data_IF_926290702959
#
_entry.id   IF_926290702959
#
_cell.length_a   1.000
_cell.length_b   1.000
_cell.length_c   1.000
_cell.angle_alpha   90.00
_cell.angle_beta   90.00
_cell.angle_gamma   90.00
#
_symmetry.space_group_name_H-M   'P 1'
#
loop_
_entity.id
_entity.type
_entity.pdbx_description
1 polymer ?
#
# COMPACT_ATOMS: atom_id res chain seq x y z
N UNK A 1 6.99 -41.17 -30.50
CA UNK A 1 8.16 -40.21 -30.97
C UNK A 1 7.69 -39.48 -32.10
N UNK A 2 7.80 -37.63 -31.93
CA UNK A 2 8.34 -36.87 -30.41
C UNK A 2 7.85 -35.82 -30.34
N UNK A 3 7.72 -34.87 -29.79
CA UNK A 3 7.20 -33.75 -29.78
C UNK A 3 8.27 -32.28 -29.91
N UNK A 4 7.85 -31.60 -30.81
CA UNK A 4 8.92 -30.31 -30.41
C UNK A 4 7.80 -29.47 -31.52
N UNK A 5 7.59 -28.80 -31.07
CA UNK A 5 7.68 -26.80 -30.20
C UNK A 5 7.00 -25.88 -30.43
N UNK A 6 6.26 -25.41 -29.61
CA UNK A 6 5.32 -24.27 -29.74
C UNK A 6 6.31 -23.73 -29.27
N UNK A 7 7.00 -22.91 -29.46
CA UNK A 7 7.78 -21.18 -29.25
C UNK A 7 6.82 -20.34 -29.02
N UNK A 8 6.01 -20.51 -27.76
CA UNK A 8 4.80 -19.52 -27.39
C UNK A 8 5.53 -17.73 -26.94
N UNK A 9 5.75 -17.06 -27.90
CA UNK A 9 6.55 -15.67 -27.92
C UNK A 9 7.07 -15.22 -26.57
N UNK A 10 7.47 -14.82 -25.64
CA UNK A 10 8.00 -14.48 -24.82
C UNK A 10 7.34 -13.33 -24.27
N UNK A 11 6.62 -13.67 -22.90
CA UNK A 11 5.77 -12.90 -22.36
C UNK A 11 6.91 -12.13 -21.56
N UNK A 12 7.25 -10.70 -22.51
CA UNK A 12 7.72 -9.93 -21.59
C UNK A 12 7.01 -9.14 -20.64
N UNK A 13 7.09 -9.62 -19.54
CA UNK A 13 6.67 -8.99 -18.22
C UNK A 13 6.58 -7.53 -18.41
N UNK A 14 6.00 -6.42 -18.98
CA UNK A 14 6.18 -5.66 -18.77
C UNK A 14 5.79 -5.20 -17.59
N UNK A 15 6.90 -5.32 -16.43
CA UNK A 15 6.93 -5.40 -14.72
C UNK A 15 6.75 -3.69 -14.94
N UNK A 16 6.05 -2.70 -14.72
CA UNK A 16 6.30 -1.42 -14.47
C UNK A 16 6.98 -1.45 -13.85
N UNK A 17 8.42 -0.67 -14.24
CA UNK A 17 9.51 0.30 -14.52
C UNK A 17 9.43 1.06 -13.16
N UNK A 18 9.11 0.76 -11.34
CA UNK A 18 8.67 1.27 -10.35
C UNK A 18 9.81 2.76 -10.54
N UNK A 19 8.89 3.56 -10.99
CA UNK A 19 9.93 5.46 -10.92
C UNK A 19 10.54 5.40 -9.21
N UNK A 20 12.07 5.90 -9.62
CA UNK A 20 12.66 5.78 -7.91
C UNK A 20 11.44 6.65 -7.39
N UNK A 21 10.64 7.63 -8.10
CA UNK A 21 9.46 8.40 -6.87
C UNK A 21 8.17 7.59 -6.28
N UNK A 22 7.70 6.33 -6.73
CA UNK A 22 7.13 5.48 -6.36
C UNK A 22 8.13 5.04 -4.83
N UNK A 23 8.92 4.73 -5.09
CA UNK A 23 9.94 4.19 -3.89
C UNK A 23 9.23 5.31 -2.59
N UNK A 24 9.73 6.65 -2.53
CA UNK A 24 10.16 7.37 -1.74
C UNK A 24 8.19 7.35 -1.17
N UNK A 25 7.63 7.49 -1.82
CA UNK A 25 5.88 7.66 -2.03
C UNK A 25 5.37 6.16 -1.31
N UNK A 26 6.12 5.08 -1.83
CA UNK A 26 5.55 3.68 -1.37
C UNK A 26 6.32 3.75 0.47
N UNK A 27 7.41 4.10 0.47
CA UNK A 27 7.85 4.18 2.18
C UNK A 27 6.88 5.25 2.79
N UNK A 28 6.89 6.30 2.63
CA UNK A 28 5.88 7.07 3.17
C UNK A 28 4.34 6.76 3.51
N UNK A 29 3.94 5.76 2.66
CA UNK A 29 2.99 5.54 2.98
C UNK A 29 2.43 4.41 3.36
N UNK A 30 3.95 3.54 3.88
CA UNK A 30 4.14 2.35 4.86
C UNK A 30 3.92 2.59 6.31
N UNK A 31 4.94 3.97 6.50
CA UNK A 31 5.19 4.78 7.71
C UNK A 31 3.64 5.32 8.43
N UNK A 32 2.73 6.15 7.52
CA UNK A 32 1.21 6.23 7.42
C UNK A 32 0.86 5.00 8.33
N UNK A 33 0.65 3.98 7.38
CA UNK A 33 -0.20 2.61 7.88
C UNK A 33 0.73 1.88 8.94
N UNK A 34 1.44 1.96 9.50
CA UNK A 34 2.34 1.31 10.44
C UNK A 34 2.60 2.61 11.74
N UNK A 35 2.10 3.63 11.57
CA UNK A 35 1.80 4.52 12.82
C UNK A 35 0.08 4.13 13.79
N UNK A 36 0.08 2.91 14.74
CA UNK A 36 -1.66 3.03 14.92
C UNK A 36 -2.30 4.62 15.41
N UNK A 37 -0.93 5.24 15.60
CA UNK A 37 -1.92 6.58 16.43
C UNK A 37 -2.99 7.39 15.30
N UNK A 38 -2.37 7.59 13.74
CA UNK A 38 -2.78 7.72 12.73
C UNK A 38 -4.50 7.33 12.13
N UNK A 39 -4.13 5.68 12.53
CA UNK A 39 -5.36 4.58 12.47
C UNK A 39 -6.74 4.82 13.20
N UNK A 40 -7.36 4.76 12.22
CA UNK A 40 -8.94 5.18 12.54
C UNK A 40 -9.36 3.74 13.00
N UNK A 41 -10.29 3.53 14.42
CA UNK A 41 -11.01 2.09 14.32
C UNK A 41 -12.39 2.40 14.62
N UNK A 42 -13.21 1.09 14.58
CA UNK A 42 -14.63 0.99 15.09
C UNK A 42 -14.59 -0.12 15.20
N UNK A 43 -16.41 -0.52 15.04
CA UNK A 43 -17.02 -1.35 15.54
C UNK A 43 -17.88 -1.88 14.50
N UNK A 44 -17.93 -2.65 13.54
CA UNK A 44 -18.64 -3.82 12.85
C UNK A 44 -20.39 -3.94 13.48
N UNK A 45 -20.70 -4.30 12.19
CA UNK A 45 -22.04 -4.73 12.64
C UNK A 45 -22.33 -6.01 13.55
N UNK A 46 -20.84 -7.10 13.70
CA UNK A 46 -20.76 -8.02 14.24
C UNK A 46 -20.48 -8.08 15.52
N UNK A 47 -19.94 -6.89 16.10
CA UNK A 47 -19.07 -6.49 17.11
C UNK A 47 -18.14 -6.60 16.68
N UNK A 48 -17.36 -6.82 15.83
CA UNK A 48 -16.21 -6.77 15.57
C UNK A 48 -14.73 -5.81 15.80
N UNK A 49 -13.34 -5.38 16.59
CA UNK A 49 -12.51 -4.53 16.09
C UNK A 49 -12.59 -4.24 14.67
N UNK A 50 -12.47 -3.10 14.21
CA UNK A 50 -12.07 -3.39 12.27
C UNK A 50 -11.44 -1.84 12.25
N UNK A 51 -9.91 -1.74 11.61
CA UNK A 51 -9.63 -1.03 11.11
C UNK A 51 -9.70 -0.04 10.01
N UNK A 52 -10.43 0.99 9.95
CA UNK A 52 -10.77 2.00 8.39
C UNK A 52 -9.92 2.39 7.70
N UNK A 53 -8.49 2.50 8.36
CA UNK A 53 -7.10 2.96 7.42
C UNK A 53 -6.92 4.11 8.56
N UNK A 54 -6.06 5.37 7.81
CA UNK A 54 -5.01 6.22 8.43
C UNK A 54 -6.97 7.30 8.58
N UNK A 55 -6.49 7.87 9.70
CA UNK A 55 -7.93 9.20 9.19
C UNK A 55 -7.16 10.37 9.31
N UNK A 56 -8.37 11.38 8.38
CA UNK A 56 -7.47 12.43 7.73
C UNK A 56 -7.22 13.41 8.78
N UNK A 57 -7.91 13.64 9.97
CA UNK A 57 -8.12 14.68 11.04
C UNK A 57 -6.61 14.35 11.58
N UNK A 58 -6.55 13.12 11.91
CA UNK A 58 -4.98 12.94 13.01
C UNK A 58 -3.77 12.95 11.97
N UNK A 59 -4.11 12.60 10.89
CA UNK A 59 -3.08 12.81 9.86
C UNK A 59 -2.63 13.94 9.55
N UNK A 60 -3.61 15.29 9.73
CA UNK A 60 -3.69 16.72 9.39
C UNK A 60 -2.83 18.02 10.68
N UNK A 61 -3.01 16.85 11.98
CA UNK A 61 -2.58 17.55 12.93
C UNK A 61 -1.58 17.22 13.42
N UNK A 62 -0.85 15.65 13.17
CA UNK A 62 0.58 14.92 12.60
C UNK A 62 1.40 16.32 11.59
N UNK A 63 0.77 16.18 10.57
CA UNK A 63 1.37 17.62 9.68
C UNK A 63 1.36 18.57 10.31
N UNK A 64 0.82 19.41 11.08
CA UNK A 64 0.60 20.43 11.81
C UNK A 64 1.79 20.89 12.95
N UNK A 65 1.59 19.60 14.16
CA UNK A 65 2.58 18.60 14.51
C UNK A 65 4.20 18.84 14.11
N UNK A 66 4.47 18.94 13.16
CA UNK A 66 5.32 18.66 12.28
C UNK A 66 6.04 17.42 12.44
N UNK A 67 5.50 15.84 12.51
CA UNK A 67 5.75 14.74 12.65
C UNK A 67 6.53 13.89 11.08
N UNK A 68 6.04 14.82 9.70
CA UNK A 68 6.51 14.22 8.74
C UNK A 68 7.57 14.69 7.66
#
# INVERSE_FOLDING_TARGET
MGATGDKTAGRTSSRPRRQRRDLEFEKFRARLFSDESLLSFGTNEKGERVCYGVSIDKLSKAIDDGKF
#
